data_IF_072273182649
#
_entry.id   IF_072273182649
#
_cell.length_a   1.000
_cell.length_b   1.000
_cell.length_c   1.000
_cell.angle_alpha   90.00
_cell.angle_beta   90.00
_cell.angle_gamma   90.00
#
_symmetry.space_group_name_H-M   'P 1'
#
loop_
_entity.id
_entity.type
_entity.pdbx_description
1 polymer ?
#
# COMPACT_ATOMS: atom_id res chain seq x y z
N UNK A 1 -13.19 4.77 39.43
CA UNK A 1 -12.92 4.14 37.79
C UNK A 1 -12.53 5.01 36.71
N UNK A 2 -11.30 4.85 36.68
CA UNK A 2 -10.19 5.72 35.63
C UNK A 2 -10.22 5.09 34.44
N UNK A 3 -11.37 6.14 33.80
CA UNK A 3 -11.36 5.71 32.29
C UNK A 3 -10.11 5.91 31.75
N UNK A 4 -9.45 4.98 30.99
CA UNK A 4 -8.49 5.12 29.89
C UNK A 4 -9.48 5.51 28.49
N UNK A 5 -8.55 6.88 28.57
CA UNK A 5 -9.51 7.56 26.75
C UNK A 5 -8.38 7.20 26.42
N UNK A 6 -8.65 6.03 25.14
CA UNK A 6 -8.16 5.22 24.35
C UNK A 6 -8.06 6.44 23.37
N UNK A 7 -7.55 7.57 23.60
CA UNK A 7 -7.53 8.49 21.70
C UNK A 7 -6.75 7.70 20.28
N UNK A 8 -7.98 6.95 19.94
CA UNK A 8 -7.67 6.39 18.99
C UNK A 8 -7.61 7.33 17.73
N UNK A 9 -6.98 7.82 17.25
CA UNK A 9 -6.87 9.10 15.79
C UNK A 9 -7.71 8.34 15.28
N UNK A 10 -8.80 8.35 14.63
CA UNK A 10 -9.83 8.01 13.43
C UNK A 10 -8.77 7.93 12.29
N UNK A 11 -8.07 6.70 11.86
CA UNK A 11 -7.78 6.83 10.24
C UNK A 11 -8.81 6.63 9.22
N UNK A 12 -8.38 7.64 8.30
CA UNK A 12 -9.76 7.49 7.59
C UNK A 12 -9.16 7.34 5.94
N UNK A 13 -10.01 6.49 4.96
CA UNK A 13 -9.39 5.96 3.84
C UNK A 13 -9.58 6.69 3.26
N UNK A 14 -8.55 7.76 2.32
CA UNK A 14 -8.82 8.87 0.98
C UNK A 14 -9.31 8.42 0.05
N UNK A 15 -9.17 7.39 -0.24
CA UNK A 15 -9.86 6.35 -1.86
C UNK A 15 -11.02 5.40 -1.21
N UNK A 16 -12.22 5.88 -1.46
CA UNK A 16 -13.22 4.40 -0.90
C UNK A 16 -13.73 3.98 -2.30
N UNK A 17 -13.72 3.08 -2.23
CA UNK A 17 -14.48 2.14 -3.55
C UNK A 17 -15.28 1.52 -3.33
N UNK A 18 -15.10 0.56 -1.98
CA UNK A 18 -15.50 -0.85 -1.74
C UNK A 18 -16.87 -0.73 -1.83
N UNK A 19 -17.50 0.15 -1.17
CA UNK A 19 -18.89 0.22 -0.42
C UNK A 19 -19.10 1.81 -0.92
N UNK A 20 -20.61 1.98 -1.37
CA UNK A 20 -21.42 2.73 -1.45
C UNK A 20 -21.55 4.00 -0.34
N UNK A 21 -21.61 3.06 0.46
CA UNK A 21 -21.62 3.88 2.19
C UNK A 21 -20.59 4.20 2.55
N UNK A 22 -19.33 4.13 2.52
CA UNK A 22 -18.61 5.01 2.65
C UNK A 22 -18.09 5.81 1.89
N UNK A 23 -17.81 7.08 3.12
CA UNK A 23 -17.15 8.70 2.57
C UNK A 23 -15.58 8.05 2.61
N UNK A 24 -15.31 9.04 1.70
CA UNK A 24 -13.60 8.85 0.83
C UNK A 24 -13.45 10.25 2.66
N UNK A 25 -12.27 9.84 3.19
CA UNK A 25 -11.29 10.86 4.21
C UNK A 25 -10.66 12.32 3.16
N UNK A 26 -10.42 12.95 4.02
CA UNK A 26 -9.81 14.36 3.62
C UNK A 26 -8.83 14.74 4.07
N UNK A 27 -8.44 13.83 4.97
CA UNK A 27 -6.82 14.24 5.84
C UNK A 27 -5.57 13.13 5.99
N UNK A 28 -4.67 13.37 5.55
CA UNK A 28 -3.38 12.51 5.69
C UNK A 28 -3.32 12.55 7.40
N UNK A 29 -2.96 11.10 7.34
CA UNK A 29 -2.67 10.83 8.86
C UNK A 29 -1.10 10.27 9.23
N UNK A 30 -0.60 11.45 10.21
CA UNK A 30 1.00 11.39 10.12
C UNK A 30 0.83 11.83 12.04
N UNK A 31 1.49 10.79 12.82
CA UNK A 31 1.84 10.73 14.12
C UNK A 31 3.04 10.53 14.77
N UNK A 32 3.45 11.09 15.75
CA UNK A 32 4.41 10.80 16.11
C UNK A 32 4.15 9.56 17.27
N UNK A 33 5.05 8.67 17.48
CA UNK A 33 5.32 7.72 18.83
C UNK A 33 5.62 7.86 19.77
N UNK A 34 5.29 7.44 20.86
CA UNK A 34 5.98 7.39 22.29
C UNK A 34 7.91 7.09 22.18
N UNK A 35 8.10 6.90 20.80
CA UNK A 35 9.61 6.78 20.74
C UNK A 35 10.36 7.41 19.98
N UNK A 36 9.56 8.59 19.23
CA UNK A 36 10.29 9.87 18.57
C UNK A 36 10.03 9.55 16.90
N UNK A 37 9.66 8.42 16.96
CA UNK A 37 9.46 8.15 15.58
C UNK A 37 7.98 8.72 14.59
N UNK A 38 8.10 9.04 13.80
CA UNK A 38 6.75 9.81 12.68
C UNK A 38 6.46 8.94 11.66
N UNK A 39 5.13 8.25 11.90
CA UNK A 39 4.45 7.47 11.32
C UNK A 39 3.36 7.69 10.46
N UNK A 40 3.01 7.38 9.13
CA UNK A 40 2.16 7.87 8.51
C UNK A 40 1.24 6.60 7.79
N UNK A 41 0.16 6.78 7.94
CA UNK A 41 -0.51 5.43 7.33
C UNK A 41 -1.11 6.06 6.04
N UNK A 42 -1.35 5.07 5.08
CA UNK A 42 -1.99 5.44 3.97
C UNK A 42 -2.52 3.54 3.46
N UNK A 43 -4.03 3.99 3.20
CA UNK A 43 -4.49 2.06 3.26
C UNK A 43 -5.27 1.57 1.53
N UNK A 44 -4.30 0.64 1.28
CA UNK A 44 -4.36 0.35 0.51
C UNK A 44 -4.38 0.65 -1.15
N UNK A 45 -5.30 1.03 -1.45
CA UNK A 45 -5.40 1.89 -2.96
C UNK A 45 -4.98 3.30 -2.57
N UNK A 46 -4.65 3.83 -1.49
CA UNK A 46 -4.15 4.95 -1.22
C UNK A 46 -2.66 4.96 -1.42
N UNK A 47 -1.93 4.05 -1.16
CA UNK A 47 -0.60 4.06 -1.58
C UNK A 47 -0.44 3.73 -3.06
N UNK A 48 -1.31 3.31 -4.20
CA UNK A 48 -1.51 3.45 -5.78
C UNK A 48 -0.97 4.33 -5.90
N UNK A 49 -1.26 5.89 -5.58
CA UNK A 49 -0.94 7.00 -6.12
C UNK A 49 0.20 7.35 -5.46
N UNK A 50 1.18 8.39 -6.35
CA UNK A 50 2.35 8.63 -5.91
C UNK A 50 2.45 9.99 -5.19
N UNK A 51 1.35 10.85 -5.47
CA UNK A 51 1.42 11.82 -4.67
C UNK A 51 0.83 12.00 -3.00
N UNK A 52 -0.16 10.74 -2.43
CA UNK A 52 -0.34 10.36 -1.37
C UNK A 52 0.96 10.02 -0.85
N UNK A 53 1.76 9.51 -1.33
CA UNK A 53 3.10 8.18 -0.16
C UNK A 53 3.95 10.03 -0.36
N UNK A 54 4.34 10.88 -1.30
CA UNK A 54 4.91 12.26 -1.28
C UNK A 54 4.24 13.35 -0.01
N UNK A 55 3.05 13.27 -0.37
CA UNK A 55 2.52 14.23 0.79
C UNK A 55 2.97 13.57 2.27
N UNK A 56 2.75 12.15 2.55
CA UNK A 56 2.79 11.73 3.62
C UNK A 56 4.48 11.61 4.15
N UNK A 57 5.20 11.84 3.04
CA UNK A 57 6.56 12.23 3.76
C UNK A 57 6.80 13.58 4.01
N UNK A 58 6.10 14.30 3.25
CA UNK A 58 6.13 16.10 3.36
C UNK A 58 5.65 16.42 4.56
N UNK A 59 4.39 15.93 5.31
CA UNK A 59 4.59 15.43 6.47
C UNK A 59 4.93 15.42 7.60
N UNK A 60 6.01 14.68 7.00
CA UNK A 60 7.17 14.23 7.93
C UNK A 60 7.44 12.71 8.55
N UNK A 61 6.56 12.06 7.70
CA UNK A 61 6.47 10.63 8.10
C UNK A 61 7.79 9.95 7.51
N UNK A 62 8.44 9.03 8.65
CA UNK A 62 9.50 8.43 8.66
C UNK A 62 9.38 7.13 7.89
N UNK A 63 8.35 6.39 8.60
CA UNK A 63 7.80 5.24 8.78
C UNK A 63 6.21 5.34 7.63
N UNK A 64 5.93 4.60 7.08
CA UNK A 64 4.51 4.31 6.03
C UNK A 64 4.10 3.45 6.39
N UNK A 65 2.77 3.29 7.13
CA UNK A 65 2.17 2.09 7.05
C UNK A 65 1.31 1.46 6.47
N UNK A 66 1.48 0.52 5.48
CA UNK A 66 0.80 0.48 4.50
C UNK A 66 -0.45 -0.81 4.22
N UNK A 67 -1.23 -0.81 4.99
CA UNK A 67 -2.35 -2.13 5.30
C UNK A 67 -2.95 -2.05 4.36
N UNK A 68 -2.85 -3.29 3.52
CA UNK A 68 -3.62 -4.01 1.84
C UNK A 68 -4.90 -4.72 2.16
N UNK A 69 -5.38 -4.73 1.44
CA UNK A 69 -6.78 -6.21 1.15
C UNK A 69 -5.99 -6.49 -0.46
N UNK A 70 -4.75 -6.73 -1.45
CA UNK A 70 -5.18 -6.52 -2.78
C UNK A 70 -3.94 -8.10 -3.36
N UNK A 71 -4.18 -8.27 -4.37
CA UNK A 71 -3.45 -9.13 -5.12
C UNK A 71 -4.41 -10.39 -5.10
N UNK A 72 -4.11 -11.45 -6.44
CA UNK A 72 -5.28 -12.10 -6.48
C UNK A 72 -6.42 -11.93 -7.31
N UNK A 73 -7.12 -10.78 -7.24
CA UNK A 73 -7.95 -10.31 -7.68
C UNK A 73 -8.32 -9.39 -9.14
N UNK A 74 -9.28 -9.05 -9.81
CA UNK A 74 -9.33 -8.86 -11.09
C UNK A 74 -9.51 -7.17 -10.91
N UNK A 75 -8.25 -6.31 -11.70
CA UNK A 75 -8.25 -5.44 -11.65
C UNK A 75 -8.63 -4.05 -12.45
N UNK A 76 -8.54 -4.47 -13.67
CA UNK A 76 -9.63 -4.24 -14.64
C UNK A 76 -8.60 -4.09 -15.53
N UNK A 77 -6.72 -4.11 -15.26
CA UNK A 77 -5.84 -3.57 -16.07
C UNK A 77 -5.03 -4.98 -16.52
N UNK A 78 -4.72 -5.28 -17.81
CA UNK A 78 -4.47 -6.65 -18.13
C UNK A 78 -3.05 -6.97 -17.69
N UNK A 79 -2.46 -6.33 -17.10
CA UNK A 79 -1.03 -6.52 -16.54
C UNK A 79 -0.76 -5.96 -15.49
N UNK A 80 -1.80 -6.03 -14.16
CA UNK A 80 -1.66 -5.67 -13.38
C UNK A 80 -2.75 -6.61 -12.09
N UNK A 81 -1.97 -7.16 -10.99
CA UNK A 81 -3.15 -8.26 -10.67
C UNK A 81 -3.75 -9.18 -11.37
N UNK A 82 -4.51 -10.30 -10.98
CA UNK A 82 -5.37 -11.10 -11.55
C UNK A 82 -5.98 -12.19 -10.42
N UNK A 83 -7.00 -12.78 -11.00
CA UNK A 83 -7.56 -13.73 -10.14
C UNK A 83 -6.55 -15.19 -10.02
N UNK A 84 -6.61 -15.16 -8.78
CA UNK A 84 -6.17 -16.62 -8.78
C UNK A 84 -7.43 -17.74 -8.57
N UNK A 85 -7.56 -18.85 -9.17
CA UNK A 85 -8.01 -19.79 -9.17
C UNK A 85 -8.88 -20.43 -7.49
N UNK A 86 -9.84 -20.47 -7.65
CA UNK A 86 -10.18 -20.77 -6.14
C UNK A 86 -10.33 -22.56 -5.82
N UNK A 87 -10.44 -22.96 -6.69
CA UNK A 87 -10.30 -24.50 -6.60
C UNK A 87 -8.55 -24.52 -6.37
N UNK A 88 -7.86 -24.05 -6.73
CA UNK A 88 -6.57 -24.01 -6.11
C UNK A 88 -6.01 -24.10 -5.14
N UNK A 89 -6.38 -22.75 -4.40
CA UNK A 89 -6.37 -22.50 -3.45
C UNK A 89 -7.15 -23.68 -2.13
N UNK A 90 -8.36 -24.22 -2.47
CA UNK A 90 -8.83 -25.24 -1.30
C UNK A 90 -8.21 -26.38 -2.09
N UNK A 91 -7.18 -26.87 -2.64
CA UNK A 91 -6.65 -28.02 -2.97
C UNK A 91 -5.03 -27.59 -2.08
N UNK A 92 -4.68 -26.43 -1.50
CA UNK A 92 -3.45 -25.57 -1.25
C UNK A 92 -3.01 -26.67 -0.01
N UNK A 93 -3.26 -27.56 0.38
CA UNK A 93 -2.67 -28.41 1.77
C UNK A 93 -1.76 -29.81 0.57
N UNK A 94 -2.69 -29.81 -0.08
CA UNK A 94 -1.94 -30.91 -1.33
C UNK A 94 -1.03 -30.61 -2.41
N UNK A 95 -0.61 -29.27 -2.49
CA UNK A 95 -0.05 -28.78 -3.28
C UNK A 95 0.27 -26.87 -3.21
N UNK A 96 1.15 -26.97 -1.97
CA UNK A 96 1.18 -25.54 -1.30
C UNK A 96 2.21 -24.27 -2.53
N UNK A 97 2.95 -25.19 -3.20
CA UNK A 97 3.74 -24.80 -3.79
C UNK A 97 3.30 -24.34 -5.25
N UNK A 98 2.16 -24.91 -5.76
CA UNK A 98 1.32 -24.01 -6.83
C UNK A 98 0.76 -22.85 -6.40
N UNK A 99 0.29 -22.91 -5.32
CA UNK A 99 0.02 -21.40 -4.75
C UNK A 99 0.61 -20.13 -4.08
N UNK A 100 1.89 -21.02 -4.19
CA UNK A 100 3.08 -20.32 -3.00
C UNK A 100 3.52 -19.37 -4.89
N UNK A 101 3.53 -20.19 -6.44
CA UNK A 101 3.82 -19.68 -7.25
C UNK A 101 3.26 -18.35 -8.04
N UNK A 102 1.74 -18.73 -7.82
CA UNK A 102 0.64 -17.93 -8.34
C UNK A 102 0.91 -16.66 -7.28
N UNK A 103 1.27 -16.87 -6.11
CA UNK A 103 1.04 -15.72 -5.11
C UNK A 103 2.59 -14.74 -5.15
N UNK A 104 3.63 -15.35 -5.96
CA UNK A 104 4.93 -14.81 -6.03
C UNK A 104 5.16 -14.30 -8.05
N UNK A 105 3.83 -14.17 -8.49
CA UNK A 105 4.10 -13.94 -9.52
C UNK A 105 3.23 -12.60 -9.72
N UNK A 106 2.84 -12.10 -11.34
CA UNK A 106 2.27 -10.92 -11.67
C UNK A 106 0.88 -10.37 -11.04
N UNK A 107 0.22 -12.13 -10.23
CA UNK A 107 -0.65 -11.76 -9.25
C UNK A 107 -0.66 -11.38 -8.01
N UNK A 108 0.45 -11.19 -7.41
CA UNK A 108 0.95 -10.73 -6.49
C UNK A 108 2.04 -10.28 -6.18
N UNK A 109 3.15 -11.01 -5.81
CA UNK A 109 4.53 -9.96 -5.18
C UNK A 109 5.09 -9.61 -6.20
N UNK A 110 5.05 -10.30 -8.03
CA UNK A 110 5.59 -9.38 -9.07
C UNK A 110 4.95 -8.13 -9.51
N UNK A 111 3.29 -7.73 -9.09
CA UNK A 111 3.18 -6.78 -9.63
C UNK A 111 3.36 -5.87 -8.34
N UNK A 112 3.34 -6.09 -7.04
CA UNK A 112 3.49 -5.50 -5.59
C UNK A 112 5.15 -4.59 -5.68
N UNK A 113 5.87 -5.61 -6.31
CA UNK A 113 7.13 -5.28 -6.45
C UNK A 113 7.80 -4.17 -7.89
N UNK A 114 6.67 -3.80 -8.44
CA UNK A 114 6.70 -2.31 -9.85
C UNK A 114 6.39 -1.18 -9.01
N UNK A 115 5.95 -1.19 -8.31
CA UNK A 115 5.35 0.25 -7.63
C UNK A 115 5.92 0.54 -5.90
N UNK A 116 5.64 -0.16 -4.93
CA UNK A 116 5.88 -0.68 -3.67
C UNK A 116 7.37 -0.12 -3.69
N UNK A 117 8.08 -0.63 -3.94
CA UNK A 117 9.57 -0.21 -3.20
C UNK A 117 10.10 1.27 -4.06
N UNK A 118 8.96 1.68 -4.99
CA UNK A 118 9.11 3.43 -4.95
C UNK A 118 8.36 4.21 -4.41
N UNK A 119 7.65 4.12 -3.45
CA UNK A 119 6.99 4.84 -2.52
C UNK A 119 7.80 4.96 -1.13
N UNK A 120 8.74 4.05 -1.17
CA UNK A 120 9.98 3.78 -0.02
C UNK A 120 11.00 5.03 -0.36
N UNK A 121 11.13 4.57 -2.06
CA UNK A 121 12.67 5.11 -1.74
C UNK A 121 12.37 6.48 -2.39
N UNK A 122 11.43 6.38 -2.96
CA UNK A 122 11.15 8.14 -3.45
C UNK A 122 11.21 9.26 -2.52
N UNK A 123 10.91 8.47 -1.38
CA UNK A 123 10.24 9.25 -0.40
C UNK A 123 11.45 9.41 0.65
N UNK A 124 12.45 8.21 0.91
CA UNK A 124 13.32 8.12 1.55
C UNK A 124 12.55 7.68 3.61
N UNK A 125 11.52 6.82 2.96
CA UNK A 125 10.76 6.44 3.98
C UNK A 125 10.56 4.79 4.73
N UNK A 126 11.06 3.93 5.59
CA UNK A 126 10.81 3.01 5.81
C UNK A 126 9.24 2.41 5.32
N UNK A 127 8.94 1.48 4.98
CA UNK A 127 7.25 0.83 4.71
C UNK A 127 7.15 -0.16 4.75
N UNK A 128 6.42 -0.46 5.93
CA UNK A 128 5.91 -1.47 6.61
C UNK A 128 5.07 -1.87 5.86
N UNK A 129 4.68 -3.22 4.17
CA UNK A 129 3.20 -3.58 4.13
C UNK A 129 2.78 -4.62 4.34
N UNK A 130 1.29 -4.43 5.15
CA UNK A 130 0.83 -5.60 5.40
C UNK A 130 -0.38 -6.02 4.20
N UNK A 131 -1.08 -7.07 4.51
CA UNK A 131 -1.61 -7.71 3.23
C UNK A 131 -2.94 -8.65 4.29
N UNK A 132 -3.91 -8.73 3.27
CA UNK A 132 -4.43 -10.00 3.43
C UNK A 132 -3.70 -11.33 2.55
N UNK A 133 -4.54 -12.50 2.81
CA UNK A 133 -4.00 -13.48 3.08
C UNK A 133 -4.96 -14.43 2.80
N UNK A 134 -5.54 -15.08 1.77
CA UNK A 134 -6.19 -16.47 1.77
C UNK A 134 -7.87 -15.69 0.91
N UNK A 135 -8.80 -16.78 1.02
CA UNK A 135 -9.85 -16.10 0.60
C UNK A 135 -11.12 -15.80 0.62
N UNK A 136 -10.80 -14.72 0.04
CA UNK A 136 -11.94 -13.42 -0.17
C UNK A 136 -12.81 -13.27 -1.10
N UNK A 137 -14.53 -14.13 -0.41
CA UNK A 137 -15.53 -14.35 -1.61
C UNK A 137 -15.22 -15.34 -2.67
N UNK A 138 -15.19 -14.63 -3.94
CA UNK A 138 -14.47 -15.46 -4.66
C UNK A 138 -13.20 -15.11 -5.48
N UNK A 139 -12.55 -14.66 -4.57
CA UNK A 139 -10.68 -14.14 -4.47
C UNK A 139 -9.52 -14.90 -3.62
N UNK A 140 -8.85 -14.43 -3.94
CA UNK A 140 -8.10 -15.13 -3.23
C UNK A 140 -6.69 -14.42 -2.81
N UNK A 141 -6.49 -13.54 -1.91
CA UNK A 141 -5.58 -12.70 -1.50
C UNK A 141 -4.38 -12.83 -1.29
N UNK A 142 -3.19 -12.52 -1.41
CA UNK A 142 -2.11 -12.93 -1.94
C UNK A 142 -0.92 -13.02 -0.59
N UNK A 143 -1.48 -12.31 0.49
CA UNK A 143 -0.46 -11.86 1.64
C UNK A 143 0.74 -11.35 1.03
N UNK A 144 2.18 -11.89 0.80
CA UNK A 144 3.05 -10.99 0.75
C UNK A 144 3.77 -9.79 1.91
N UNK A 145 3.63 -9.89 3.15
CA UNK A 145 3.47 -8.88 3.81
C UNK A 145 5.00 -8.77 3.56
N UNK A 146 5.64 -7.59 3.58
CA UNK A 146 6.93 -7.19 3.85
C UNK A 146 7.24 -5.62 4.56
N UNK A 147 8.70 -5.18 4.77
CA UNK A 147 8.98 -4.08 4.88
C UNK A 147 10.15 -3.73 4.52
N UNK A 148 10.32 -2.41 3.86
CA UNK A 148 10.99 -2.19 2.80
C UNK A 148 11.77 -0.95 3.61
N UNK A 149 13.03 -0.84 3.12
CA UNK A 149 14.12 0.60 3.53
C UNK A 149 13.67 1.70 2.57
N UNK A 150 14.55 2.54 3.53
CA UNK A 150 14.38 4.17 2.63
C UNK A 150 15.39 3.83 1.06
N UNK A 151 15.87 3.02 0.53
CA UNK A 151 15.95 2.88 -0.71
C UNK A 151 15.60 1.85 -1.59
N UNK A 152 14.44 1.61 -0.80
CA UNK A 152 13.08 0.32 -1.59
C UNK A 152 13.59 -1.05 -1.36
N UNK A 153 14.98 -1.27 -0.61
CA UNK A 153 15.64 -2.81 -0.41
C UNK A 153 14.48 -3.36 0.66
N UNK A 154 14.09 -5.04 0.56
CA UNK A 154 13.55 -5.69 0.90
C UNK A 154 14.22 -6.00 2.18
N UNK A 155 14.03 -5.74 3.67
CA UNK A 155 14.43 -5.92 4.73
C UNK A 155 14.19 -7.25 5.34
N UNK A 156 12.80 -7.71 4.95
CA UNK A 156 12.09 -8.55 5.39
C UNK A 156 10.38 -9.23 4.64
N UNK A 157 10.53 -10.40 4.01
CA UNK A 157 9.32 -10.45 3.77
C UNK A 157 8.99 -11.94 3.77
N UNK A 158 7.52 -12.12 3.54
CA UNK A 158 7.20 -13.46 3.71
C UNK A 158 6.20 -14.15 2.42
N UNK A 159 6.62 -15.07 2.03
CA UNK A 159 5.73 -16.24 1.27
C UNK A 159 5.13 -17.14 1.75
N UNK A 160 4.85 -17.24 2.81
CA UNK A 160 3.19 -18.19 3.34
C UNK A 160 2.55 -18.12 2.81
N UNK A 161 1.31 -19.00 2.79
CA UNK A 161 0.40 -19.06 2.13
C UNK A 161 -0.90 -19.07 3.26
N UNK A 162 -0.44 -18.79 4.60
CA UNK A 162 -1.16 -18.83 6.11
C UNK A 162 -0.65 -17.13 6.23
N UNK A 163 -1.80 -16.65 8.02
CA UNK A 163 -1.21 -16.01 8.79
C UNK A 163 0.02 -16.31 8.70
N UNK A 164 1.03 -14.77 8.46
CA UNK A 164 2.18 -14.65 9.10
C UNK A 164 2.70 -13.33 9.36
N UNK A 165 3.69 -13.00 10.40
CA UNK A 165 4.71 -11.87 10.51
C UNK A 165 5.46 -12.05 10.34
N UNK A 166 6.73 -10.74 9.56
CA UNK A 166 7.36 -10.24 9.25
C UNK A 166 7.92 -9.45 10.13
N UNK A 167 9.59 -9.18 10.45
CA UNK A 167 10.22 -8.81 12.07
C UNK A 167 11.31 -8.06 11.33
N UNK A 168 12.19 -6.56 11.47
CA UNK A 168 12.77 -6.15 10.84
C UNK A 168 13.38 -5.27 11.92
N UNK A 169 14.55 -5.54 12.20
CA UNK A 169 15.25 -3.81 13.16
C UNK A 169 15.47 -2.63 11.74
N UNK A 170 14.47 -1.28 12.31
CA UNK A 170 15.16 -0.49 11.17
C UNK A 170 16.13 0.91 11.97
N UNK A 171 17.32 0.56 11.10
CA UNK A 171 18.02 1.40 11.35
C UNK A 171 18.07 2.85 10.85
N UNK A 172 17.52 3.63 11.57
CA UNK A 172 17.04 5.07 11.43
C UNK A 172 18.20 6.07 10.27
N UNK A 173 19.29 5.63 10.91
CA UNK A 173 20.07 6.22 10.00
C UNK A 173 20.45 6.00 8.54
N UNK A 174 20.13 5.51 8.05
CA UNK A 174 19.72 4.75 6.57
C UNK A 174 19.13 5.65 5.72
N UNK A 175 18.41 7.01 6.91
CA UNK A 175 17.40 7.85 6.07
C UNK A 175 18.20 9.33 5.86
N UNK A 176 19.74 9.17 6.92
CA UNK A 176 20.58 10.34 6.73
C UNK A 176 20.80 10.86 5.23
N UNK A 177 21.19 9.85 4.78
CA UNK A 177 21.58 9.93 3.04
C UNK A 177 20.58 9.61 2.25
N UNK A 178 19.73 9.03 2.69
CA UNK A 178 18.82 7.85 1.72
C UNK A 178 18.33 8.80 0.57
N UNK A 179 18.51 8.49 -0.87
CA UNK A 179 18.58 9.27 -1.98
C UNK A 179 16.91 10.13 -1.67
N UNK A 180 15.74 9.45 -1.59
CA UNK A 180 14.31 10.45 -1.36
C UNK A 180 14.49 11.64 -0.75
N UNK A 181 14.81 11.13 0.61
CA UNK A 181 15.26 12.67 1.38
C UNK A 181 15.77 13.61 0.53
N UNK A 182 17.41 13.55 -0.06
CA UNK A 182 17.51 14.16 -0.82
C UNK A 182 16.91 15.13 -2.19
N UNK A 183 16.32 14.19 -2.38
CA UNK A 183 15.33 14.58 -3.57
C UNK A 183 14.15 15.63 -3.08
N UNK A 184 13.38 15.45 -2.29
CA UNK A 184 12.39 15.98 -1.12
C UNK A 184 13.53 17.50 -0.87
N UNK A 185 14.44 17.60 -0.27
CA UNK A 185 15.30 18.94 -0.06
C UNK A 185 15.66 19.80 -1.49
N UNK A 186 15.48 18.89 -2.99
CA UNK A 186 15.74 19.62 -3.99
C UNK A 186 14.78 20.12 -4.99
N UNK A 187 13.54 19.32 -4.45
CA UNK A 187 11.99 20.28 -4.83
C UNK A 187 11.86 21.31 -4.73
N UNK A 188 11.16 21.68 -6.35
CA UNK A 188 11.04 22.93 -6.67
C UNK A 188 9.14 23.41 -7.06
N UNK A 189 8.49 23.22 -5.86
CA UNK A 189 7.69 23.28 -5.62
C UNK A 189 6.62 24.84 -6.48
N UNK A 190 7.45 25.66 -7.18
CA UNK A 190 7.21 26.39 -7.43
C UNK A 190 6.91 26.14 -9.01
N UNK A 191 6.99 25.13 -9.22
CA UNK A 191 6.56 24.15 -10.90
C UNK A 191 5.56 23.33 -10.85
N UNK A 192 4.80 23.15 -9.50
CA UNK A 192 3.76 21.74 -9.19
C UNK A 192 2.76 22.41 -9.60
N UNK A 193 1.97 23.81 -9.74
CA UNK A 193 1.13 24.18 -10.18
C UNK A 193 0.00 23.04 -10.45
N UNK A 194 0.24 22.25 -11.81
CA UNK A 194 -0.75 21.76 -12.23
C UNK A 194 -0.74 20.03 -11.90
N UNK A 195 -0.24 20.15 -10.32
CA UNK A 195 -0.51 18.63 -9.71
C UNK A 195 -1.45 19.27 -8.45
N UNK A 196 -2.26 20.12 -8.91
CA UNK A 196 -3.24 21.03 -7.56
C UNK A 196 -4.32 21.33 -8.63
N UNK A 197 -4.08 21.68 -9.76
CA UNK A 197 -5.32 21.94 -10.68
C UNK A 197 -6.22 21.43 -11.29
N UNK A 198 -7.38 20.73 -11.18
CA UNK A 198 -8.30 20.11 -11.88
C UNK A 198 -7.91 19.97 -13.74
N UNK A 199 -7.77 18.74 -13.69
CA UNK A 199 -7.91 18.88 -15.66
C UNK A 199 -9.35 18.75 -16.00
N UNK A 200 -10.17 18.39 -15.20
CA UNK A 200 -11.48 17.70 -15.34
C UNK A 200 -11.46 16.13 -16.57
N UNK A 201 -10.51 15.12 -15.85
CA UNK A 201 -10.45 14.68 -16.26
C UNK A 201 -10.66 13.20 -15.01
N UNK A 202 -9.99 13.75 -13.67
CA UNK A 202 -10.54 13.10 -12.33
C UNK A 202 -12.01 12.72 -11.98
N UNK A 203 -12.15 11.56 -11.91
CA UNK A 203 -12.93 10.23 -11.91
C UNK A 203 -13.24 10.22 -10.66
N UNK A 204 -14.64 9.32 -9.80
CA UNK A 204 -14.79 8.97 -9.12
C UNK A 204 -13.47 7.16 -8.43
N UNK A 205 -13.05 6.99 -7.31
CA UNK A 205 -12.27 6.24 -7.26
C UNK A 205 -13.04 4.98 -7.99
N UNK A 206 -14.43 4.59 -7.53
CA UNK A 206 -15.30 3.40 -7.70
C UNK A 206 -15.61 3.51 -9.40
N UNK A 207 -15.78 4.20 -9.91
CA UNK A 207 -15.67 4.20 -11.54
C UNK A 207 -14.71 4.13 -11.82
N UNK A 208 -13.43 4.86 -11.94
CA UNK A 208 -12.15 4.30 -12.39
C UNK A 208 -12.18 2.76 -11.92
N UNK A 209 -11.89 1.81 -11.05
CA UNK A 209 -11.66 1.12 -10.70
C UNK A 209 -13.17 -0.06 -10.85
N UNK A 210 -14.38 0.28 -11.23
CA UNK A 210 -15.16 -0.86 -11.36
C UNK A 210 -16.10 -0.85 -12.72
N UNK A 211 -15.94 0.68 -13.37
CA UNK A 211 -16.67 0.71 -14.35
C UNK A 211 -16.18 1.21 -15.61
N UNK A 212 -15.13 1.61 -15.63
CA UNK A 212 -13.76 2.37 -16.45
C UNK A 212 -14.48 1.41 -17.74
N UNK A 213 -14.21 0.11 -17.36
CA UNK A 213 -14.03 -1.01 -18.51
C UNK A 213 -15.35 -0.99 -19.51
N UNK A 214 -16.53 -0.20 -18.81
CA UNK A 214 -17.68 -0.90 -19.47
C UNK A 214 -18.22 0.63 -20.29
N UNK A 215 -17.18 1.50 -20.05
CA UNK A 215 -17.31 2.50 -21.04
C UNK A 215 -16.47 2.88 -22.06
N UNK A 216 -15.74 1.54 -22.54
CA UNK A 216 -14.71 1.12 -24.01
C UNK A 216 -15.18 0.51 -24.83
N UNK A 217 -16.43 -0.10 -24.46
CA UNK A 217 -17.40 -1.00 -25.66
C UNK A 217 -17.96 -0.10 -25.74
#
# INVERSE_FOLDING_TARGET
MTGVQTCALPICKLHVFVSEFLSPGNEYTVFETPHGCRVGVLICYDNNLVENARITALRGAEILLAPHQTGGCKSGSPFAMGRIDVELWERRDRDPEAVRREFQSDKGRGWLMRWLPARAHDNGMFLLFSNGVGRDDDEVRTGNAMILDPYGRTLAETNAIDDAMVVADLDASLRDRATGVRWIKARRPELYGPLTELTGREQDTRFVRFEYDKTQD
#
